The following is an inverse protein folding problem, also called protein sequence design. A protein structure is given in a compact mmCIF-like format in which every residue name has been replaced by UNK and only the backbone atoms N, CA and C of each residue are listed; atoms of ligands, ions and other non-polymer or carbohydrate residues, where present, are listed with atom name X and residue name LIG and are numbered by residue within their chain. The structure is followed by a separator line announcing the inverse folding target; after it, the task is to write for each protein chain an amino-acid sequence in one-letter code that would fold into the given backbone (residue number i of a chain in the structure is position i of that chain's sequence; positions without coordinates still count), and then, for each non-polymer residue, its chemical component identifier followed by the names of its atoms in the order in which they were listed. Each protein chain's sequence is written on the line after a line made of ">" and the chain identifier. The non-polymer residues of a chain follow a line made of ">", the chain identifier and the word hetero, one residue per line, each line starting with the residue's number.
data_IF_068344630630
#
_entry.id   IF_068344630630
#
_cell.length_a   1.000
_cell.length_b   1.000
_cell.length_c   1.000
_cell.angle_alpha   90.00
_cell.angle_beta   90.00
_cell.angle_gamma   90.00
#
_symmetry.space_group_name_H-M   'P 1'
#
loop_
_entity.id
_entity.type
_entity.pdbx_description
1 polymer ?
#
# COMPACT_ATOMS: atom_id res chain seq x y z
N UNK A 1 -50.91 8.29 26.08
CA UNK A 1 -50.91 8.93 25.05
C UNK A 1 -49.24 9.12 24.83
N UNK A 2 -48.49 10.50 25.32
CA UNK A 2 -46.96 10.34 25.35
C UNK A 2 -46.31 8.89 25.74
N UNK A 3 -46.70 8.77 27.20
CA UNK A 3 -45.83 7.13 27.81
C UNK A 3 -45.81 6.08 27.28
N UNK A 4 -46.96 6.01 26.34
CA UNK A 4 -47.26 4.58 25.17
C UNK A 4 -46.36 4.85 23.94
N UNK A 5 -46.10 6.40 23.64
CA UNK A 5 -45.27 6.75 22.20
C UNK A 5 -43.56 6.10 22.83
N UNK A 6 -43.61 6.64 24.33
CA UNK A 6 -42.51 6.52 24.69
C UNK A 6 -42.29 4.88 24.62
N UNK A 7 -42.98 4.14 25.21
CA UNK A 7 -42.65 2.44 24.74
C UNK A 7 -42.50 2.01 23.82
N UNK A 8 -43.08 2.46 23.12
CA UNK A 8 -43.00 1.66 21.61
C UNK A 8 -41.88 2.52 20.48
N UNK A 9 -41.09 3.44 20.86
CA UNK A 9 -39.95 4.02 20.70
C UNK A 9 -38.75 3.36 20.94
N UNK A 10 -39.05 3.31 22.38
CA UNK A 10 -38.07 2.54 22.85
C UNK A 10 -37.73 1.10 22.43
N UNK A 11 -38.85 0.29 22.21
CA UNK A 11 -38.92 -1.01 21.87
C UNK A 11 -38.46 -0.83 20.46
N UNK A 12 -38.94 -0.31 19.60
CA UNK A 12 -38.36 -0.17 18.13
C UNK A 12 -36.55 0.38 18.02
N UNK A 13 -36.52 0.99 18.95
CA UNK A 13 -34.55 1.34 19.06
C UNK A 13 -33.84 -0.24 19.46
N UNK A 14 -34.41 -0.70 20.60
CA UNK A 14 -33.72 -1.75 21.44
C UNK A 14 -33.88 -3.32 20.34
N UNK A 15 -34.65 -3.17 19.21
CA UNK A 15 -34.83 -4.11 18.43
C UNK A 15 -33.98 -3.75 17.16
N UNK A 16 -33.69 -2.42 16.83
CA UNK A 16 -32.48 -2.30 15.62
C UNK A 16 -30.85 -2.27 16.18
N UNK A 17 -31.21 -1.91 17.21
CA UNK A 17 -29.51 -1.94 18.13
C UNK A 17 -29.41 -3.47 17.63
N UNK A 18 -30.54 -4.61 18.57
CA UNK A 18 -30.10 -5.98 18.54
C UNK A 18 -29.52 -6.32 16.86
N UNK A 19 -30.67 -5.99 16.28
CA UNK A 19 -30.03 -6.60 14.87
C UNK A 19 -29.03 -6.26 14.79
N UNK A 20 -28.24 -4.95 14.58
CA UNK A 20 -27.22 -4.13 13.91
C UNK A 20 -26.01 -4.67 15.06
N UNK A 21 -26.16 -5.47 16.04
CA UNK A 21 -25.11 -6.25 17.00
C UNK A 21 -25.10 -7.08 15.93
N UNK A 22 -25.86 -7.92 15.83
CA UNK A 22 -26.18 -9.36 15.46
C UNK A 22 -25.41 -9.46 13.86
N UNK A 23 -25.83 -8.11 12.98
CA UNK A 23 -24.94 -8.09 11.72
C UNK A 23 -23.71 -7.73 12.19
N UNK A 24 -23.01 -7.40 12.98
CA UNK A 24 -21.81 -7.14 13.29
C UNK A 24 -20.82 -8.34 13.61
N UNK A 25 -22.08 -9.05 14.64
CA UNK A 25 -21.04 -10.16 15.21
C UNK A 25 -20.47 -11.28 13.76
N UNK A 26 -21.84 -11.00 12.99
CA UNK A 26 -21.78 -12.17 12.10
C UNK A 26 -20.79 -11.91 11.00
N UNK A 27 -20.20 -10.41 10.58
CA UNK A 27 -19.32 -10.10 9.55
C UNK A 27 -17.93 -10.64 10.35
N UNK A 28 -18.00 -10.13 11.76
CA UNK A 28 -16.63 -10.31 12.37
C UNK A 28 -16.42 -12.11 12.56
N UNK A 29 -17.21 -12.75 11.80
CA UNK A 29 -16.93 -14.19 12.20
C UNK A 29 -15.63 -14.95 11.05
N UNK A 30 -15.04 -16.09 11.56
CA UNK A 30 -13.73 -16.17 10.99
C UNK A 30 -14.24 -16.99 9.22
N UNK A 31 -15.61 -17.61 9.55
CA UNK A 31 -15.84 -17.61 7.87
C UNK A 31 -15.75 -16.52 7.12
N UNK A 32 -16.00 -15.60 7.11
CA UNK A 32 -16.28 -13.92 6.38
C UNK A 32 -14.65 -13.93 5.91
N UNK A 33 -13.56 -14.94 6.14
CA UNK A 33 -12.27 -14.79 6.03
C UNK A 33 -11.57 -13.42 6.26
N UNK A 34 -12.02 -12.55 6.82
CA UNK A 34 -11.44 -11.47 7.18
C UNK A 34 -10.50 -11.35 8.01
N UNK A 35 -9.98 -12.33 8.76
CA UNK A 35 -9.34 -12.49 9.77
C UNK A 35 -7.44 -12.41 9.14
N UNK A 36 -6.91 -11.98 9.59
CA UNK A 36 -5.27 -11.90 9.35
C UNK A 36 -4.55 -12.44 10.71
N UNK A 37 -3.81 -13.21 10.60
CA UNK A 37 -2.98 -13.64 11.05
C UNK A 37 -1.36 -13.31 10.64
N UNK A 38 -0.56 -12.64 11.82
CA UNK A 38 0.87 -11.93 11.10
C UNK A 38 1.98 -12.90 11.07
N UNK A 39 1.85 -13.90 11.91
CA UNK A 39 2.94 -15.10 11.48
C UNK A 39 2.62 -16.26 10.17
N UNK A 40 1.21 -15.34 9.76
CA UNK A 40 0.80 -17.00 8.86
C UNK A 40 0.40 -15.85 7.30
N UNK A 41 0.65 -14.60 7.47
CA UNK A 41 0.48 -13.69 6.36
C UNK A 41 0.72 -14.12 4.95
N UNK A 42 0.20 -14.47 4.13
CA UNK A 42 0.37 -15.01 2.49
C UNK A 42 0.62 -13.48 1.91
N UNK A 43 1.20 -13.85 0.94
CA UNK A 43 1.28 -12.77 -0.39
C UNK A 43 -0.26 -12.28 -0.76
N UNK A 44 -0.89 -13.55 -1.02
CA UNK A 44 -2.13 -13.79 -1.96
C UNK A 44 -3.46 -13.27 -1.06
N UNK A 45 -3.11 -12.82 0.18
CA UNK A 45 -3.76 -12.30 1.46
C UNK A 45 -3.95 -11.06 0.95
N UNK A 46 -2.70 -10.10 0.74
CA UNK A 46 -1.85 -9.10 0.90
C UNK A 46 -2.42 -8.45 -0.63
N UNK A 47 -2.42 -8.84 -1.98
CA UNK A 47 -2.75 -8.35 -3.12
C UNK A 47 -4.38 -8.66 -3.54
N UNK A 48 -4.63 -9.83 -3.03
CA UNK A 48 -5.87 -9.81 -3.33
C UNK A 48 -6.70 -8.65 -2.73
N UNK A 49 -6.51 -8.44 -1.48
CA UNK A 49 -7.17 -7.13 -0.85
C UNK A 49 -7.98 -5.82 -1.45
N UNK A 50 -9.17 -6.10 -1.92
CA UNK A 50 -9.91 -4.84 -2.42
C UNK A 50 -11.07 -3.96 -1.35
N UNK A 51 -11.06 -2.95 -1.48
CA UNK A 51 -11.79 -2.58 -0.55
C UNK A 51 -13.36 -2.54 -1.02
N UNK A 52 -13.85 -2.56 -2.48
CA UNK A 52 -14.89 -2.51 -3.05
C UNK A 52 -15.34 -3.72 -3.06
N UNK A 53 -14.94 -4.91 -3.24
CA UNK A 53 -15.60 -6.47 -3.04
C UNK A 53 -15.82 -6.44 -1.39
N UNK A 54 -15.20 -5.62 -0.45
CA UNK A 54 -15.15 -5.61 0.84
C UNK A 54 -16.51 -5.38 1.50
N UNK A 55 -16.40 -3.96 0.54
CA UNK A 55 -17.99 -3.42 0.49
C UNK A 55 -18.90 -4.17 0.06
N UNK A 56 -19.12 -4.73 -0.80
CA UNK A 56 -19.95 -5.46 -1.61
C UNK A 56 -20.61 -6.43 -0.46
N UNK A 57 -19.04 -7.61 -0.26
CA UNK A 57 -19.80 -8.42 0.99
C UNK A 57 -20.40 -7.97 2.41
N UNK A 58 -19.87 -6.48 2.62
CA UNK A 58 -20.37 -6.20 3.98
C UNK A 58 -21.69 -5.62 3.82
N UNK A 59 -22.09 -5.22 2.66
CA UNK A 59 -23.31 -5.02 2.28
C UNK A 59 -24.69 -5.80 2.19
N UNK A 60 -24.08 -7.10 1.90
CA UNK A 60 -24.74 -8.35 1.82
C UNK A 60 -24.84 -9.07 2.83
N UNK A 61 -24.24 -8.98 4.16
CA UNK A 61 -23.73 -9.52 5.39
C UNK A 61 -24.89 -9.04 6.59
N UNK A 62 -24.84 -7.08 6.64
CA UNK A 62 -24.96 -6.46 7.36
C UNK A 62 -25.98 -5.64 6.73
N UNK A 63 -26.68 -5.70 5.60
CA UNK A 63 -27.79 -4.47 5.16
C UNK A 63 -28.23 -4.08 5.57
N UNK A 64 -28.83 -4.09 7.14
CA UNK A 64 -29.18 -2.95 7.66
C UNK A 64 -28.48 -1.81 8.49
N UNK A 65 -27.34 -2.31 8.80
CA UNK A 65 -25.76 -1.41 8.99
C UNK A 65 -25.84 -0.44 7.80
N UNK A 66 -25.84 -1.18 7.08
CA UNK A 66 -25.06 -0.46 6.03
C UNK A 66 -25.90 0.42 5.41
N UNK A 67 -27.80 -0.10 5.35
CA UNK A 67 -28.22 1.29 5.15
C UNK A 67 -28.69 2.25 5.90
N UNK A 68 -28.66 1.79 7.43
CA UNK A 68 -28.25 2.72 8.42
C UNK A 68 -27.35 3.84 8.42
N UNK A 69 -26.23 3.00 8.05
CA UNK A 69 -24.79 4.15 7.99
C UNK A 69 -25.06 5.22 6.50
N UNK A 70 -25.53 4.32 5.48
CA UNK A 70 -26.50 5.40 4.13
C UNK A 70 -27.00 6.67 4.23
N UNK A 71 -28.39 6.19 5.27
CA UNK A 71 -28.79 7.58 5.91
C UNK A 71 -28.06 8.48 7.02
N UNK A 72 -27.47 8.43 7.35
CA UNK A 72 -26.29 9.08 8.42
C UNK A 72 -25.25 9.72 7.44
N UNK A 73 -24.83 9.34 6.68
CA UNK A 73 -23.56 9.64 5.64
C UNK A 73 -24.16 10.96 4.61
N UNK A 74 -25.90 10.75 4.46
CA UNK A 74 -26.58 10.87 2.86
C UNK A 74 -26.82 12.25 3.77
N UNK A 75 -26.55 12.87 5.08
CA UNK A 75 -27.20 14.17 5.62
C UNK A 75 -27.27 15.43 4.96
N UNK A 76 -26.32 15.36 4.05
CA UNK A 76 -25.80 16.81 3.26
C UNK A 76 -27.10 16.94 1.80
N UNK A 77 -28.04 16.51 1.65
CA UNK A 77 -29.52 16.54 0.59
C UNK A 77 -30.43 17.44 1.42
N UNK A 78 -30.23 17.89 2.43
CA UNK A 78 -31.82 18.80 3.64
C UNK A 78 -30.68 19.99 3.38
N UNK A 79 -29.33 20.42 3.03
CA UNK A 79 -28.97 21.66 3.56
C UNK A 79 -29.19 22.60 1.83
N UNK A 80 -29.67 21.69 0.95
CA UNK A 80 -29.17 22.40 -0.67
C UNK A 80 -30.44 23.00 -1.54
N UNK A 81 -31.82 22.43 -0.60
CA UNK A 81 -33.13 23.04 -0.85
C UNK A 81 -33.74 24.13 0.25
N UNK A 82 -32.58 24.66 0.80
CA UNK A 82 -32.88 26.29 1.27
C UNK A 82 -32.13 26.97 0.60
N UNK A 83 -31.25 27.21 -0.41
CA UNK A 83 -30.08 27.92 -0.62
C UNK A 83 -31.16 28.99 -2.15
N UNK A 84 -32.32 27.88 -2.92
CA UNK A 84 -33.02 28.93 -3.49
C UNK A 84 -34.19 29.53 -3.77
N UNK A 85 -34.69 29.73 -2.43
CA UNK A 85 -35.66 30.51 -2.02
C UNK A 85 -35.40 32.07 -1.18
N UNK A 86 -34.08 32.79 -1.33
CA UNK A 86 -33.43 34.05 -0.93
C UNK A 86 -33.27 34.56 -1.75
N UNK A 87 -33.85 34.83 -2.79
CA UNK A 87 -33.26 36.00 -4.06
C UNK A 87 -34.51 36.85 -4.61
N UNK A 88 -35.23 37.53 -3.45
CA UNK A 88 -35.30 38.68 -4.25
C UNK A 88 -35.84 39.25 -2.40
N UNK A 89 -35.64 40.29 -2.38
CA UNK A 89 -35.35 41.40 -1.85
C UNK A 89 -34.37 42.74 -1.37
N UNK A 90 -34.33 43.38 -2.19
CA UNK A 90 -33.42 44.90 -1.86
C UNK A 90 -33.50 45.02 -0.75
N UNK A 91 -32.74 45.74 0.05
CA UNK A 91 -32.25 47.00 0.51
C UNK A 91 -31.34 46.52 1.87
N UNK A 92 -30.38 46.98 1.77
CA UNK A 92 -29.58 47.73 2.75
C UNK A 92 -29.64 47.60 4.48
N UNK A 93 -28.73 46.58 5.04
CA UNK A 93 -28.70 46.75 6.31
C UNK A 93 -27.38 45.82 6.33
N UNK A 94 -26.36 46.54 6.52
CA UNK A 94 -24.50 46.04 7.51
C UNK A 94 -25.06 45.51 8.72
N UNK A 95 -25.14 44.01 8.93
CA UNK A 95 -24.60 42.62 10.03
C UNK A 95 -23.70 42.12 9.04
N UNK A 96 -22.25 42.34 9.67
CA UNK A 96 -21.06 41.47 9.95
C UNK A 96 -21.68 40.40 10.96
N UNK A 97 -21.81 39.17 10.29
CA UNK A 97 -22.05 38.04 11.02
C UNK A 97 -21.59 36.66 10.32
N UNK A 98 -20.16 36.34 10.74
CA UNK A 98 -19.09 35.57 10.13
C UNK A 98 -19.50 34.04 10.40
N UNK A 99 -19.81 33.86 9.10
CA UNK A 99 -20.14 32.09 8.80
C UNK A 99 -19.16 31.80 8.38
N UNK A 100 -17.93 30.80 8.75
CA UNK A 100 -16.73 30.68 8.91
C UNK A 100 -16.65 28.84 9.17
N UNK A 101 -17.36 27.71 8.17
CA UNK A 101 -17.60 27.01 8.31
C UNK A 101 -18.66 25.99 7.14
N UNK A 102 -18.05 26.45 6.01
CA UNK A 102 -18.03 26.15 4.98
C UNK A 102 -17.37 26.39 3.97
N UNK A 103 -15.95 25.63 4.29
CA UNK A 103 -14.84 25.16 3.35
C UNK A 103 -14.37 23.88 3.37
N UNK A 104 -15.11 23.05 4.03
CA UNK A 104 -14.00 21.78 4.27
C UNK A 104 -14.05 20.63 2.96
N UNK A 105 -14.15 21.07 1.79
CA UNK A 105 -13.75 20.61 0.27
C UNK A 105 -12.83 21.14 -0.09
N UNK A 106 -11.61 22.13 0.86
CA UNK A 106 -11.37 23.14 -0.11
C UNK A 106 -9.55 22.54 0.24
N UNK A 107 -9.59 21.89 1.60
CA UNK A 107 -8.72 21.42 2.39
C UNK A 107 -7.04 20.06 1.67
N UNK A 108 -8.31 19.28 1.23
CA UNK A 108 -7.66 18.42 -0.09
C UNK A 108 -7.40 18.77 -1.42
N UNK A 109 -7.72 19.71 -1.74
CA UNK A 109 -7.76 20.66 -2.94
C UNK A 109 -6.46 20.71 -3.62
N UNK A 110 -5.51 21.65 -3.03
CA UNK A 110 -4.26 22.10 -2.89
C UNK A 110 -2.68 21.41 -2.39
N UNK A 111 -2.78 20.05 -2.74
CA UNK A 111 -1.27 19.01 -2.33
C UNK A 111 -1.36 19.20 -3.86
N UNK A 112 -1.23 20.11 -4.70
CA UNK A 112 -0.14 20.38 -6.24
C UNK A 112 0.73 20.30 -6.03
N UNK A 113 1.16 18.51 -6.28
CA UNK A 113 2.21 18.28 -6.56
C UNK A 113 3.02 18.63 -8.03
N UNK A 114 3.22 20.29 -8.50
CA UNK A 114 3.84 20.86 -9.41
C UNK A 114 3.57 19.77 -10.55
N UNK A 115 2.37 20.29 -11.67
CA UNK A 115 2.42 19.67 -12.91
C UNK A 115 1.96 20.81 -13.58
N UNK A 116 2.90 20.63 -14.85
CA UNK A 116 2.75 22.43 -15.15
C UNK A 116 1.18 22.00 -16.47
N UNK A 117 0.58 23.42 -15.99
CA UNK A 117 -0.61 23.95 -16.62
C UNK A 117 -0.71 23.46 -17.56
N UNK A 118 -2.35 22.88 -17.99
CA UNK A 118 -2.75 22.55 -19.61
C UNK A 118 -4.15 23.60 -18.88
N UNK A 119 -4.23 24.76 -19.62
CA UNK A 119 -5.38 25.47 -20.39
C UNK A 119 -5.98 25.11 -21.17
N UNK A 120 -7.56 25.20 -20.44
CA UNK A 120 -8.39 25.20 -21.54
C UNK A 120 -9.70 23.50 -21.63
N UNK A 121 -10.73 23.16 -21.14
CA UNK A 121 -11.55 23.37 -22.14
C UNK A 121 -12.92 23.34 -20.96
N UNK A 122 -13.76 24.63 -21.30
CA UNK A 122 -15.01 24.78 -20.73
C UNK A 122 -15.82 23.20 -21.41
N UNK A 123 -16.04 22.03 -20.32
CA UNK A 123 -17.51 21.06 -20.34
C UNK A 123 -17.13 20.10 -19.66
N UNK A 124 -18.14 19.95 -18.90
CA UNK A 124 -18.43 18.72 -18.17
C UNK A 124 -19.71 18.98 -16.54
N UNK A 125 -20.64 19.20 -16.61
CA UNK A 125 -22.07 19.15 -15.74
C UNK A 125 -22.72 17.67 -15.80
N UNK A 126 -22.14 16.92 -15.60
CA UNK A 126 -22.08 15.35 -15.79
C UNK A 126 -21.48 14.47 -14.96
N UNK A 127 -20.39 14.39 -14.36
CA UNK A 127 -19.80 14.01 -13.78
C UNK A 127 -19.89 13.84 -12.07
N UNK A 128 -20.25 14.67 -11.73
CA UNK A 128 -20.17 15.12 -10.34
C UNK A 128 -20.72 13.87 -9.54
N UNK A 129 -22.44 13.45 -9.87
CA UNK A 129 -22.96 12.36 -9.50
C UNK A 129 -21.96 11.02 -9.05
N UNK A 130 -21.56 10.72 -10.14
CA UNK A 130 -20.89 9.32 -10.11
C UNK A 130 -19.78 9.01 -9.23
N UNK A 131 -19.15 10.53 -8.84
CA UNK A 131 -17.91 10.74 -7.70
C UNK A 131 -18.20 10.58 -6.39
N UNK A 132 -19.47 10.81 -6.19
CA UNK A 132 -20.37 11.26 -4.98
C UNK A 132 -20.49 10.07 -4.39
N UNK A 133 -21.26 9.26 -4.87
CA UNK A 133 -21.68 7.81 -4.80
C UNK A 133 -20.72 7.33 -4.41
N UNK A 134 -19.42 7.17 -4.89
CA UNK A 134 -18.15 6.21 -4.72
C UNK A 134 -17.63 6.58 -3.42
N UNK A 135 -17.45 8.40 -3.07
CA UNK A 135 -17.30 8.24 -2.13
C UNK A 135 -17.94 8.20 -0.78
N UNK A 136 -19.50 7.48 -1.38
CA UNK A 136 -20.24 7.19 0.18
C UNK A 136 -20.38 5.73 0.51
N UNK A 137 -20.15 5.53 -0.39
CA UNK A 137 -19.71 3.68 0.05
C UNK A 137 -18.24 3.18 0.62
N UNK A 138 -18.06 4.20 0.23
CA UNK A 138 -16.00 4.31 0.80
C UNK A 138 -16.30 4.70 2.08
N UNK A 139 -16.79 5.34 2.81
CA UNK A 139 -16.87 6.20 4.33
C UNK A 139 -17.39 5.06 4.62
N UNK A 140 -19.02 4.55 3.95
CA UNK A 140 -19.49 3.11 4.85
C UNK A 140 -18.60 2.14 5.29
N UNK A 141 -17.88 1.82 4.04
CA UNK A 141 -16.55 0.45 4.60
C UNK A 141 -15.96 0.82 5.50
N UNK A 142 -15.03 2.30 5.40
CA UNK A 142 -13.89 2.49 6.71
C UNK A 142 -14.88 2.25 8.07
N UNK A 143 -16.34 3.11 8.09
CA UNK A 143 -16.30 2.93 9.57
C UNK A 143 -16.90 1.55 10.00
N UNK A 144 -17.54 0.60 9.18
CA UNK A 144 -18.04 -1.08 9.42
C UNK A 144 -16.49 -1.78 9.65
N UNK A 145 -15.44 -1.51 9.00
CA UNK A 145 -13.89 -2.04 9.70
C UNK A 145 -13.93 -1.62 10.95
N UNK A 146 -13.64 -0.44 11.44
CA UNK A 146 -13.43 0.25 12.79
C UNK A 146 -14.43 -0.39 13.74
N UNK A 147 -16.07 -0.12 13.22
CA UNK A 147 -16.86 -1.49 14.20
C UNK A 147 -17.01 -2.87 14.68
N UNK A 148 -15.94 -3.25 13.04
CA UNK A 148 -16.20 -5.04 13.40
C UNK A 148 -14.59 -5.42 13.91
N UNK A 149 -13.67 -4.48 13.70
CA UNK A 149 -12.42 -4.77 14.34
C UNK A 149 -12.42 -4.31 15.87
N UNK A 150 -13.10 -3.49 16.52
CA UNK A 150 -13.38 -2.85 17.71
C UNK A 150 -14.43 -4.11 18.45
N UNK A 151 -14.98 -4.51 17.86
CA UNK A 151 -16.24 -6.24 18.04
C UNK A 151 -15.69 -7.18 18.26
N UNK A 152 -14.46 -7.18 17.17
CA UNK A 152 -13.29 -8.47 17.31
C UNK A 152 -12.00 -8.12 16.71
N UNK A 153 -11.31 -8.23 17.71
CA UNK A 153 -10.14 -7.53 17.42
C UNK A 153 -9.30 -8.78 16.12
N UNK A 154 -9.64 -9.93 16.34
CA UNK A 154 -9.09 -10.49 14.88
C UNK A 154 -9.51 -9.91 13.62
N UNK A 155 -10.97 -9.74 13.36
CA UNK A 155 -11.42 -9.00 12.40
C UNK A 155 -10.22 -7.93 11.87
N UNK A 156 -9.16 -7.79 11.41
CA UNK A 156 -8.01 -7.41 11.35
C UNK A 156 -7.59 -7.09 9.91
N UNK A 157 -8.07 -7.63 8.88
CA UNK A 157 -7.60 -7.85 7.14
C UNK A 157 -7.39 -6.40 6.69
N UNK A 158 -7.92 -5.42 6.83
CA UNK A 158 -7.82 -4.06 6.44
C UNK A 158 -6.75 -3.55 7.34
N UNK A 159 -6.52 -3.54 8.97
CA UNK A 159 -5.77 -3.28 9.42
C UNK A 159 -3.89 -3.36 9.32
N UNK A 160 -4.47 -4.94 8.87
CA UNK A 160 -2.93 -5.29 8.76
C UNK A 160 -2.35 -4.61 7.16
N UNK A 161 -3.58 -4.62 5.93
CA UNK A 161 -2.93 -4.23 5.00
C UNK A 161 -2.78 -2.70 4.82
N UNK A 162 -3.09 -1.87 5.85
CA UNK A 162 -2.30 -0.47 6.13
C UNK A 162 -0.84 -0.37 6.87
N UNK A 163 -1.20 -0.89 7.92
CA UNK A 163 0.03 -1.21 8.97
C UNK A 163 1.37 -1.86 7.85
N UNK A 164 1.00 -2.71 6.97
CA UNK A 164 2.44 -3.21 6.06
C UNK A 164 2.67 -2.05 4.75
N UNK A 165 1.57 -1.26 4.19
CA UNK A 165 1.44 -0.33 3.43
C UNK A 165 2.13 0.93 4.20
N UNK A 166 2.10 1.67 5.42
CA UNK A 166 2.72 2.37 6.28
C UNK A 166 4.19 2.05 6.27
N UNK A 167 4.50 1.30 6.78
CA UNK A 167 5.88 0.25 6.88
C UNK A 167 7.15 0.16 5.49
N UNK A 168 5.85 0.10 4.58
CA UNK A 168 6.54 -0.24 3.14
C UNK A 168 6.76 1.45 3.21
N UNK A 169 5.99 2.06 2.76
CA UNK A 169 7.00 3.61 2.97
C UNK A 169 7.50 4.08 3.94
N UNK A 170 8.27 3.57 4.56
CA UNK A 170 9.30 3.84 5.99
C UNK A 170 8.45 4.64 6.68
N UNK A 171 7.72 4.82 7.21
CA UNK A 171 6.95 5.23 8.09
C UNK A 171 7.54 5.31 9.30
N UNK A 172 7.88 6.50 9.99
CA UNK A 172 8.07 6.89 11.30
C UNK A 172 7.31 5.96 12.40
N UNK A 173 8.23 5.00 13.50
CA UNK A 173 7.50 4.32 14.14
C UNK A 173 6.31 4.72 15.14
N UNK A 174 6.18 5.98 15.32
CA UNK A 174 5.62 6.74 16.19
C UNK A 174 4.16 6.70 15.43
N UNK A 175 4.06 6.98 14.47
CA UNK A 175 2.87 7.07 13.27
C UNK A 175 2.55 6.39 13.03
N UNK A 176 3.11 4.96 13.31
CA UNK A 176 2.34 3.48 13.43
C UNK A 176 1.79 3.53 14.55
N UNK A 177 2.59 3.73 15.55
CA UNK A 177 2.11 3.61 17.48
C UNK A 177 0.54 4.35 17.23
N UNK A 178 0.75 5.36 16.98
CA UNK A 178 -0.52 6.48 16.20
C UNK A 178 -2.07 5.82 15.86
N UNK A 179 -1.29 5.49 14.61
CA UNK A 179 -2.30 4.36 13.45
C UNK A 179 -2.85 3.54 14.25
N UNK A 180 -2.36 2.76 14.85
CA UNK A 180 -2.76 1.55 15.66
C UNK A 180 -3.67 1.92 17.00
N UNK A 181 -3.05 2.81 17.81
CA UNK A 181 -3.89 3.16 18.95
C UNK A 181 -5.52 3.57 18.48
N UNK A 182 -5.31 4.31 16.86
CA UNK A 182 -6.88 4.38 16.83
C UNK A 182 -7.73 3.72 16.00
N UNK A 183 -7.01 2.59 15.70
CA UNK A 183 -7.57 1.10 15.20
C UNK A 183 -7.90 1.07 13.76
N UNK A 184 -6.68 1.68 13.16
CA UNK A 184 -6.65 1.60 11.67
C UNK A 184 -5.83 1.26 11.33
N UNK A 185 -5.05 0.55 11.77
CA UNK A 185 -3.66 -0.18 11.59
C UNK A 185 -3.48 -1.25 12.96
N UNK A 186 -2.81 -2.31 12.79
CA UNK A 186 -2.39 -3.32 13.51
C UNK A 186 -0.79 -2.95 14.23
N UNK A 187 -1.09 -3.42 15.54
CA UNK A 187 0.60 -3.17 16.14
C UNK A 187 1.71 -3.23 15.69
N UNK A 188 2.67 -2.26 15.74
CA UNK A 188 3.98 -2.29 15.18
C UNK A 188 4.66 -3.58 15.17
N UNK A 189 4.17 -4.49 16.58
CA UNK A 189 5.02 -5.68 16.27
C UNK A 189 4.08 -6.66 15.41
N UNK A 190 3.02 -6.51 15.36
CA UNK A 190 2.60 -7.55 14.13
C UNK A 190 2.67 -6.67 12.73
N UNK A 191 2.99 -5.95 12.19
CA UNK A 191 3.48 -5.69 11.60
C UNK A 191 4.86 -6.07 11.05
N UNK A 192 5.80 -6.13 11.99
CA UNK A 192 7.00 -6.36 12.37
C UNK A 192 6.99 -8.23 11.60
N UNK A 193 6.24 -8.78 12.58
CA UNK A 193 5.66 -10.33 12.49
C UNK A 193 5.71 -10.65 10.90
N UNK A 194 4.82 -9.80 10.53
CA UNK A 194 3.85 -9.83 9.10
C UNK A 194 5.07 -9.72 7.95
N UNK A 195 5.88 -8.80 7.97
CA UNK A 195 7.21 -8.62 7.24
C UNK A 195 7.93 -9.49 7.53
N UNK A 196 8.48 -9.76 8.61
CA UNK A 196 9.37 -11.35 8.52
C UNK A 196 8.95 -12.61 7.88
N UNK A 197 7.71 -12.74 8.37
CA UNK A 197 6.97 -14.07 7.63
C UNK A 197 7.35 -13.94 6.01
N UNK A 198 6.78 -12.99 5.48
CA UNK A 198 6.62 -12.11 4.22
C UNK A 198 7.83 -12.45 3.42
N UNK A 199 8.78 -12.15 4.04
CA UNK A 199 9.83 -12.33 3.92
C UNK A 199 10.88 -13.34 3.72
N UNK A 200 10.39 -14.05 4.62
CA UNK A 200 10.80 -15.51 4.69
C UNK A 200 10.30 -16.35 3.33
N UNK A 201 8.92 -16.32 3.30
CA UNK A 201 8.03 -16.74 2.43
C UNK A 201 8.66 -16.47 0.70
N UNK A 202 9.18 -15.45 0.98
CA UNK A 202 9.70 -14.39 -0.86
C UNK A 202 11.01 -15.51 -0.70
N UNK A 203 11.60 -15.67 0.41
CA UNK A 203 13.33 -16.38 0.02
C UNK A 203 13.52 -17.64 -0.01
N UNK A 204 12.03 -18.02 0.60
CA UNK A 204 11.57 -19.86 -0.07
C UNK A 204 11.27 -19.65 -1.68
N UNK A 205 10.56 -18.88 -1.64
CA UNK A 205 9.98 -18.89 -2.93
C UNK A 205 11.40 -18.89 -3.77
N UNK A 206 12.52 -17.38 -3.76
CA UNK A 206 13.30 -17.21 -4.61
C UNK A 206 14.38 -18.53 -4.10
N UNK A 207 14.32 -19.46 -3.49
CA UNK A 207 15.05 -20.65 -3.43
C UNK A 207 14.81 -21.72 -4.35
N UNK A 208 13.04 -21.84 -4.63
CA UNK A 208 12.77 -22.49 -5.62
C UNK A 208 12.88 -21.71 -7.20
N UNK A 209 13.35 -20.66 -7.16
CA UNK A 209 13.56 -20.45 -8.68
C UNK A 209 15.04 -21.08 -9.33
N UNK A 210 15.09 -20.79 -10.52
CA UNK A 210 16.48 -21.62 -10.97
C UNK A 210 17.60 -20.90 -10.49
N UNK A 211 18.44 -21.46 -11.56
CA UNK A 211 19.87 -20.44 -10.70
C UNK A 211 19.71 -19.27 -10.87
N UNK A 212 20.17 -18.29 -10.00
CA UNK A 212 19.86 -16.63 -9.68
C UNK A 212 21.25 -16.54 -8.77
N UNK A 213 21.80 -15.36 -9.48
CA UNK A 213 22.78 -14.55 -8.88
C UNK A 213 22.57 -12.99 -8.58
N UNK A 214 22.78 -12.59 -7.57
CA UNK A 214 22.82 -11.06 -7.36
C UNK A 214 24.24 -10.39 -7.95
N UNK A 215 23.58 -9.36 -8.43
CA UNK A 215 24.53 -8.91 -9.48
C UNK A 215 24.28 -6.88 -8.55
N UNK A 216 25.86 -6.51 -7.99
CA UNK A 216 25.87 -5.74 -7.51
C UNK A 216 26.41 -4.45 -8.43
N UNK A 217 25.64 -3.35 -7.89
CA UNK A 217 26.48 -2.12 -9.16
C UNK A 217 26.42 -1.31 -7.78
N UNK A 218 28.26 -0.74 -8.01
CA UNK A 218 27.81 0.31 -6.83
C UNK A 218 27.95 1.38 -7.13
N UNK A 219 26.91 2.13 -6.85
CA UNK A 219 26.74 3.66 -7.70
C UNK A 219 27.23 4.46 -6.67
N UNK A 220 28.69 4.98 -6.91
CA UNK A 220 29.48 6.68 -6.68
C UNK A 220 28.95 7.60 -7.47
N UNK A 221 27.77 9.07 -6.54
CA UNK A 221 27.83 10.11 -6.84
C UNK A 221 28.91 11.08 -5.94
N UNK A 222 29.43 11.87 -6.21
CA UNK A 222 29.81 12.73 -6.19
C UNK A 222 29.44 14.06 -6.57
N UNK A 223 29.28 14.51 -5.19
CA UNK A 223 28.27 16.12 -5.45
C UNK A 223 29.27 17.16 -5.16
N UNK A 224 29.89 18.18 -6.47
CA UNK A 224 30.56 19.19 -6.33
C UNK A 224 29.92 20.19 -5.56
N UNK A 225 30.18 20.49 -4.56
CA UNK A 225 29.71 22.33 -4.39
C UNK A 225 30.38 23.45 -4.87
N UNK A 226 29.56 23.67 -5.56
CA UNK A 226 29.95 25.15 -6.26
C UNK A 226 31.40 26.04 -5.70
N UNK A 227 30.88 25.76 -4.33
CA UNK A 227 31.78 27.07 -3.40
C UNK A 227 32.19 26.42 -2.46
N UNK A 228 33.02 25.30 -1.80
CA UNK A 228 33.72 24.55 -1.03
C UNK A 228 33.43 25.77 0.62
N UNK A 229 32.51 25.32 1.51
CA UNK A 229 32.62 25.87 2.75
C UNK A 229 33.82 25.27 4.10
N UNK A 230 34.33 25.49 4.81
CA UNK A 230 35.01 25.04 5.65
C UNK A 230 33.94 23.61 6.60
N UNK A 231 32.81 23.64 6.57
CA UNK A 231 31.67 22.73 7.01
C UNK A 231 30.77 22.13 5.96
N UNK A 232 30.78 22.53 4.60
CA UNK A 232 29.89 21.72 3.74
C UNK A 232 31.01 21.79 2.05
N UNK A 233 32.28 20.98 2.63
CA UNK A 233 33.18 20.75 1.25
C UNK A 233 32.49 20.03 0.17
N UNK A 234 32.07 19.04 0.34
CA UNK A 234 32.00 17.74 -0.66
C UNK A 234 31.17 16.63 0.14
N UNK A 235 29.56 16.17 -0.58
CA UNK A 235 29.51 15.39 -0.34
C UNK A 235 29.11 14.15 -1.38
N UNK A 236 29.82 13.06 -0.69
CA UNK A 236 29.85 11.63 -1.44
C UNK A 236 28.76 10.83 -0.89
N UNK A 237 27.49 10.48 -2.34
CA UNK A 237 27.16 9.57 -2.07
C UNK A 237 27.26 8.06 -2.71
N UNK A 238 27.47 6.94 -1.60
CA UNK A 238 27.80 5.61 -2.14
C UNK A 238 26.15 4.93 -1.85
N UNK A 239 25.72 4.16 -3.02
CA UNK A 239 24.38 3.63 -2.86
C UNK A 239 25.17 2.13 -3.69
N UNK A 240 24.76 1.24 -2.96
CA UNK A 240 24.85 -0.18 -4.07
C UNK A 240 23.72 -0.70 -4.22
N UNK A 241 23.40 -0.64 -5.12
CA UNK A 241 22.14 -1.36 -6.01
C UNK A 241 22.33 -2.69 -5.96
N UNK A 242 21.68 -4.14 -6.14
CA UNK A 242 21.29 -4.77 -6.28
C UNK A 242 20.78 -5.52 -6.99
N UNK A 243 20.94 -5.93 -8.09
CA UNK A 243 19.75 -6.67 -9.25
C UNK A 243 19.61 -8.27 -9.26
N UNK A 244 18.63 -8.53 -8.80
CA UNK A 244 18.67 -10.58 -8.70
C UNK A 244 18.06 -10.50 -10.23
N UNK A 245 19.03 -11.12 -10.97
CA UNK A 245 19.17 -11.90 -12.56
C UNK A 245 18.61 -13.04 -11.85
N UNK A 246 17.35 -13.73 -12.41
CA UNK A 246 17.06 -15.37 -12.92
C UNK A 246 18.20 -15.93 -14.50
N UNK A 247 18.46 -16.86 -13.90
CA UNK A 247 18.95 -17.38 -15.24
C UNK A 247 18.08 -17.73 -16.03
N UNK A 248 16.95 -17.49 -16.69
CA UNK A 248 16.19 -18.87 -17.48
C UNK A 248 16.23 -18.42 -18.79
N UNK A 249 16.13 -19.33 -18.95
CA UNK A 249 16.73 -20.01 -20.53
C UNK A 249 17.71 -19.89 -21.09
N UNK A 250 18.74 -19.09 -20.24
CA UNK A 250 20.30 -19.27 -20.79
C UNK A 250 20.39 -20.23 -21.67
N UNK A 251 20.46 -19.88 -22.90
CA UNK A 251 21.10 -20.83 -24.31
C UNK A 251 22.59 -20.27 -24.60
N UNK A 252 23.72 -21.13 -23.65
CA UNK A 252 25.28 -20.50 -23.11
C UNK A 252 25.71 -20.06 -24.79
N UNK A 253 25.36 -20.47 -25.77
CA UNK A 253 26.09 -20.39 -27.14
C UNK A 253 25.57 -18.93 -27.99
N UNK A 254 23.79 -18.89 -27.47
CA UNK A 254 23.20 -17.79 -27.53
C UNK A 254 23.73 -15.99 -26.85
N UNK A 255 24.04 -16.60 -25.44
CA UNK A 255 24.08 -15.36 -24.53
C UNK A 255 25.42 -14.99 -24.74
N UNK A 256 26.53 -15.97 -24.56
CA UNK A 256 28.39 -15.85 -24.93
C UNK A 256 28.85 -14.92 -26.15
N UNK A 257 27.61 -15.09 -27.18
CA UNK A 257 27.99 -14.73 -28.48
C UNK A 257 28.02 -13.01 -28.18
N UNK A 258 28.03 -12.55 -27.58
CA UNK A 258 27.73 -10.78 -27.31
C UNK A 258 29.21 -10.31 -26.71
N UNK A 259 29.59 -11.61 -25.82
CA UNK A 259 30.53 -11.60 -24.92
C UNK A 259 31.91 -12.04 -25.92
N UNK A 260 31.72 -12.65 -27.02
CA UNK A 260 32.36 -12.70 -27.62
C UNK A 260 32.71 -11.47 -29.43
N UNK A 261 31.46 -10.99 -29.49
CA UNK A 261 31.30 -9.51 -30.50
C UNK A 261 32.47 -8.66 -30.06
N UNK A 262 31.35 -7.99 -28.39
CA UNK A 262 32.19 -7.05 -27.62
C UNK A 262 33.70 -7.26 -27.53
N UNK A 263 34.27 -8.52 -27.26
CA UNK A 263 35.41 -9.09 -27.12
C UNK A 263 36.30 -8.47 -28.55
N UNK A 264 35.68 -9.12 -29.66
CA UNK A 264 36.25 -8.70 -30.85
C UNK A 264 36.24 -7.20 -31.82
N UNK A 265 35.02 -6.88 -30.97
CA UNK A 265 34.88 -5.27 -31.42
C UNK A 265 35.43 -3.94 -30.56
N UNK A 266 35.56 -3.96 -29.38
CA UNK A 266 36.43 -3.38 -28.39
C UNK A 266 37.42 -2.57 -28.75
N UNK A 267 37.58 -1.54 -29.22
CA UNK A 267 38.77 -1.09 -29.00
C UNK A 267 40.07 -1.35 -27.72
N UNK A 268 39.48 -1.53 -26.83
CA UNK A 268 40.66 -1.78 -25.46
C UNK A 268 41.26 -3.34 -25.93
N UNK A 269 40.97 -3.76 -27.09
CA UNK A 269 40.89 -5.54 -27.36
C UNK A 269 41.62 -5.51 -28.40
N UNK A 270 42.03 -4.50 -29.60
CA UNK A 270 42.16 -4.75 -30.63
C UNK A 270 43.94 -5.01 -30.53
N UNK A 271 44.28 -4.85 -29.71
CA UNK A 271 45.94 -4.66 -29.40
C UNK A 271 46.57 -5.93 -28.84
N UNK A 272 45.51 -6.89 -28.32
CA UNK A 272 46.20 -7.71 -27.32
C UNK A 272 46.08 -9.28 -28.34
N UNK A 273 46.87 -10.13 -28.14
CA UNK A 273 47.00 -11.51 -28.57
C UNK A 273 45.88 -12.06 -27.98
N UNK A 274 45.55 -13.02 -28.93
CA UNK A 274 44.36 -14.01 -28.87
C UNK A 274 44.70 -14.81 -27.99
N UNK A 275 45.98 -15.46 -27.56
CA UNK A 275 46.49 -15.84 -26.98
C UNK A 275 47.21 -15.72 -25.68
N UNK A 276 47.41 -14.22 -25.09
CA UNK A 276 47.65 -13.54 -24.41
C UNK A 276 47.37 -13.75 -23.06
N UNK A 277 48.35 -14.27 -21.96
CA UNK A 277 47.85 -14.68 -20.34
C UNK A 277 46.70 -13.65 -19.74
N UNK A 278 46.97 -12.42 -19.92
CA UNK A 278 46.37 -10.94 -19.76
C UNK A 278 44.95 -10.98 -19.98
N UNK A 279 44.93 -11.58 -21.39
CA UNK A 279 43.06 -11.74 -22.17
C UNK A 279 42.33 -12.69 -20.76
N UNK A 280 41.58 -12.58 -19.87
CA UNK A 280 40.83 -12.65 -18.77
C UNK A 280 39.67 -13.33 -19.91
N UNK A 281 39.68 -14.92 -20.26
CA UNK A 281 38.37 -15.81 -21.15
C UNK A 281 37.59 -15.93 -19.95
N UNK A 282 36.42 -15.10 -20.09
CA UNK A 282 35.68 -15.48 -18.92
C UNK A 282 34.93 -16.68 -19.17
N UNK A 283 35.14 -17.95 -18.46
CA UNK A 283 34.64 -19.07 -18.38
C UNK A 283 32.96 -18.88 -17.60
N UNK A 284 32.16 -19.63 -17.88
CA UNK A 284 30.79 -19.52 -17.12
C UNK A 284 31.48 -19.81 -15.21
N UNK A 285 32.44 -20.35 -15.25
CA UNK A 285 33.12 -21.09 -13.77
C UNK A 285 33.55 -19.75 -13.20
N UNK A 286 34.02 -18.68 -14.15
CA UNK A 286 34.88 -17.35 -13.86
C UNK A 286 33.66 -16.34 -13.30
N UNK A 287 32.17 -15.96 -13.90
CA UNK A 287 31.29 -15.39 -13.31
C UNK A 287 30.67 -15.64 -12.68
N UNK A 288 30.28 -16.83 -12.19
CA UNK A 288 29.58 -17.84 -11.27
C UNK A 288 30.31 -18.30 -9.80
N UNK A 289 29.98 -18.08 -8.62
CA UNK A 289 30.82 -18.40 -7.68
C UNK A 289 30.32 -20.43 -7.57
N UNK A 290 31.54 -20.96 -7.70
CA UNK A 290 31.32 -22.28 -7.43
C UNK A 290 30.59 -22.76 -6.40
N UNK A 291 29.46 -22.56 -5.91
CA UNK A 291 28.74 -22.81 -4.65
C UNK A 291 29.72 -23.90 -3.87
N UNK A 292 30.34 -23.73 -2.92
CA UNK A 292 31.05 -24.47 -1.77
C UNK A 292 30.78 -25.78 -1.07
N UNK A 293 29.56 -26.37 -1.97
CA UNK A 293 28.60 -27.07 -0.96
C UNK A 293 27.98 -28.44 -1.99
N UNK A 294 29.24 -29.13 -2.22
CA UNK A 294 28.25 -30.25 -2.23
C UNK A 294 30.10 -31.07 -1.89
N UNK A 295 30.63 -31.74 -1.29
CA UNK A 295 31.89 -32.58 -1.07
C UNK A 295 32.22 -32.98 0.71
N UNK A 296 30.91 -33.41 0.77
CA UNK A 296 30.94 -34.60 1.81
C UNK A 296 31.77 -36.02 1.60
N UNK A 297 32.96 -35.53 1.41
CA UNK A 297 33.87 -37.00 0.76
C UNK A 297 32.90 -37.98 2.11
N UNK A 298 33.09 -39.38 1.76
CA UNK A 298 32.71 -40.63 2.18
C UNK A 298 34.16 -40.37 3.45
N UNK A 299 34.14 -40.36 4.68
CA UNK A 299 34.68 -40.82 5.61
C UNK A 299 35.11 -42.41 5.69
N UNK A 300 36.27 -42.44 5.12
CA UNK A 300 36.72 -44.14 5.24
C UNK A 300 36.80 -43.98 6.95
N UNK A 301 35.79 -45.31 6.96
CA UNK A 301 36.65 -46.09 8.58
C UNK A 301 37.93 -46.66 8.51
N UNK A 302 38.86 -46.13 9.23
CA UNK A 302 39.60 -46.79 9.78
C UNK A 302 40.21 -46.17 11.16
N UNK A 303 40.31 -47.12 12.55
CA UNK A 303 40.87 -46.69 13.34
C UNK A 303 39.86 -47.58 14.77
#
# INVERSE_FOLDING_TARGET
>A
MEQEVDVVNNWAASAMINTYQAEIVHLTEVQQGLHFGANWATLEQLEGFALEDLGTRMKIIAPFMWQMLAALLDSDHCQQDKQTDTIEYEADSLSESTDLFSDDDSIWGDIDLDEPSRENLTHRDTTHDEHEAGSLNQKQVMILLVFSHSSNQKFNAFQAVIGFFLKSKQCPKIILEMVAHMGISVSVQSVSQMVNSLSKKAEERIKTLGPSNNIYDNFDMEFLVAHPTPDHQKYHLSATAVTFTLYLDIDHERDLRFTQELRETSEYNINISPDDAWIYKPRFDDIFPTSPLTTVGPGEDQG
#
